data_IF_994566253355
#
_entry.id   IF_994566253355
#
_cell.length_a   1.000
_cell.length_b   1.000
_cell.length_c   1.000
_cell.angle_alpha   90.00
_cell.angle_beta   90.00
_cell.angle_gamma   90.00
#
_symmetry.space_group_name_H-M   'P 1'
#
loop_
_entity.id
_entity.type
_entity.pdbx_description
1 polymer ?
#
# COMPACT_ATOMS: atom_id res chain seq x y z
N UNK A 1 3.74 -26.85 -38.95
CA UNK A 1 4.49 -27.74 -37.94
C UNK A 1 5.71 -27.07 -37.76
N UNK A 2 6.13 -25.91 -37.53
CA UNK A 2 7.20 -25.33 -37.30
C UNK A 2 7.00 -24.16 -36.50
N UNK A 3 6.31 -23.87 -35.98
CA UNK A 3 5.43 -22.79 -35.03
C UNK A 3 5.47 -23.21 -33.23
N UNK A 4 5.69 -25.06 -33.50
CA UNK A 4 5.23 -25.60 -32.12
C UNK A 4 6.93 -25.76 -32.05
N UNK A 5 7.90 -25.07 -32.53
CA UNK A 5 9.03 -24.86 -31.91
C UNK A 5 9.74 -24.19 -31.81
N UNK A 6 9.22 -22.91 -31.77
CA UNK A 6 9.56 -21.56 -30.85
C UNK A 6 9.38 -21.70 -29.24
N UNK A 7 8.08 -22.39 -28.97
CA UNK A 7 7.83 -22.16 -27.44
C UNK A 7 9.07 -23.62 -27.39
N UNK A 8 9.20 -24.85 -27.86
CA UNK A 8 10.27 -25.69 -27.33
C UNK A 8 11.55 -25.82 -27.38
N UNK A 9 12.03 -24.47 -28.35
CA UNK A 9 13.39 -24.56 -28.74
C UNK A 9 14.29 -23.45 -27.34
N UNK A 10 13.60 -22.74 -26.99
CA UNK A 10 14.32 -21.44 -25.72
C UNK A 10 15.05 -22.73 -24.57
N UNK A 11 14.58 -23.51 -24.25
CA UNK A 11 14.32 -24.90 -23.58
C UNK A 11 15.92 -25.62 -24.05
N UNK A 12 15.98 -25.45 -25.54
CA UNK A 12 17.56 -26.75 -26.03
C UNK A 12 18.59 -25.91 -26.31
N UNK A 13 18.95 -24.78 -25.75
CA UNK A 13 20.60 -24.31 -26.50
C UNK A 13 21.11 -23.73 -24.96
N UNK A 14 21.57 -24.21 -24.29
CA UNK A 14 22.99 -24.07 -23.09
C UNK A 14 22.73 -24.98 -22.32
N UNK A 15 24.13 -25.95 -22.29
CA UNK A 15 24.63 -27.47 -21.58
C UNK A 15 25.00 -26.62 -20.46
N UNK A 16 24.18 -27.41 -19.62
CA UNK A 16 24.56 -27.68 -17.67
C UNK A 16 23.68 -26.43 -16.89
N UNK A 17 22.14 -26.97 -17.43
CA UNK A 17 21.32 -26.27 -16.19
C UNK A 17 20.02 -27.08 -16.28
N UNK A 18 19.42 -27.98 -15.15
CA UNK A 18 18.19 -28.67 -14.92
C UNK A 18 16.73 -28.05 -15.56
N UNK A 19 16.42 -28.96 -17.33
CA UNK A 19 14.91 -28.21 -17.57
C UNK A 19 13.88 -28.63 -16.38
N UNK A 20 12.73 -27.46 -16.04
CA UNK A 20 11.42 -27.30 -15.58
C UNK A 20 10.65 -27.57 -16.70
N UNK A 21 10.41 -28.06 -16.97
CA UNK A 21 9.07 -29.04 -17.71
C UNK A 21 7.72 -28.29 -17.17
N UNK A 22 7.19 -27.41 -17.78
CA UNK A 22 5.70 -26.83 -17.91
C UNK A 22 4.75 -27.89 -18.58
N UNK A 23 5.20 -29.28 -18.18
CA UNK A 23 3.57 -30.39 -18.67
C UNK A 23 2.47 -30.21 -18.56
N UNK A 24 1.66 -29.26 -19.64
CA UNK A 24 0.03 -29.87 -19.20
C UNK A 24 -0.41 -30.87 -20.64
N UNK A 25 -0.19 -31.83 -19.33
CA UNK A 25 -0.68 -33.26 -20.27
C UNK A 25 -2.19 -33.28 -20.25
N UNK A 26 -3.06 -33.73 -21.42
CA UNK A 26 -4.30 -33.38 -21.33
C UNK A 26 -4.97 -34.55 -21.91
N UNK A 27 -5.12 -35.74 -20.49
CA UNK A 27 -5.67 -36.76 -21.16
C UNK A 27 -6.86 -36.92 -21.99
N UNK A 28 -6.56 -37.28 -23.24
CA UNK A 28 -8.23 -37.63 -23.93
C UNK A 28 -8.78 -39.14 -23.70
N UNK A 29 -9.43 -39.02 -22.67
CA UNK A 29 -10.84 -39.74 -22.47
C UNK A 29 -11.62 -39.96 -23.38
N UNK A 30 -11.11 -40.38 -24.32
CA UNK A 30 -12.05 -40.77 -25.92
C UNK A 30 -12.54 -42.14 -25.75
N UNK A 31 -14.29 -41.95 -25.13
CA UNK A 31 -15.24 -42.58 -25.23
C UNK A 31 -15.19 -43.58 -26.74
N UNK A 32 -14.90 -44.63 -26.80
CA UNK A 32 -15.31 -45.29 -28.13
C UNK A 32 -16.07 -45.65 -28.56
N UNK A 33 -16.46 -44.93 -29.78
CA UNK A 33 -17.75 -44.83 -30.09
C UNK A 33 -17.79 -46.71 -31.05
N UNK A 34 -19.67 -47.13 -29.93
CA UNK A 34 -19.22 -48.51 -30.69
C UNK A 34 -20.05 -48.41 -31.92
N UNK A 35 -20.07 -49.91 -32.82
CA UNK A 35 -19.72 -49.48 -34.36
C UNK A 35 -21.96 -49.68 -34.53
N UNK A 36 -21.80 -48.11 -35.52
CA UNK A 36 -23.14 -48.37 -35.67
C UNK A 36 -23.66 -48.83 -37.59
N UNK A 37 -25.03 -49.46 -37.29
CA UNK A 37 -25.37 -50.14 -38.40
C UNK A 37 -25.88 -49.30 -39.08
N UNK A 38 -25.36 -49.76 -40.38
CA UNK A 38 -25.32 -48.81 -42.00
C UNK A 38 -26.91 -48.54 -42.04
N UNK A 39 -27.12 -47.20 -42.67
CA UNK A 39 -28.38 -47.06 -43.22
C UNK A 39 -28.89 -45.23 -42.26
N UNK A 40 -28.74 -44.85 -41.14
CA UNK A 40 -29.58 -43.81 -40.48
C UNK A 40 -28.97 -42.75 -40.64
N UNK A 41 -28.97 -41.82 -41.45
CA UNK A 41 -28.82 -40.16 -40.97
C UNK A 41 -29.08 -39.75 -39.83
N UNK A 42 -28.12 -39.65 -39.09
CA UNK A 42 -28.12 -38.96 -37.63
C UNK A 42 -28.43 -37.35 -37.95
N UNK A 43 -29.45 -36.39 -38.20
CA UNK A 43 -29.26 -35.22 -37.88
C UNK A 43 -28.97 -34.37 -36.78
N UNK A 44 -27.22 -34.03 -36.66
CA UNK A 44 -27.05 -33.12 -35.04
C UNK A 44 -27.90 -31.76 -34.94
N UNK A 45 -28.43 -31.77 -34.12
CA UNK A 45 -29.06 -30.52 -33.71
C UNK A 45 -27.76 -29.69 -33.62
N UNK A 46 -27.83 -28.76 -33.82
CA UNK A 46 -27.20 -27.54 -33.94
C UNK A 46 -26.50 -26.93 -32.68
N UNK A 47 -27.19 -27.60 -31.35
CA UNK A 47 -26.64 -27.59 -30.21
C UNK A 47 -25.47 -28.18 -30.01
N UNK A 48 -25.18 -29.33 -30.71
CA UNK A 48 -23.73 -30.48 -30.36
C UNK A 48 -22.97 -29.60 -31.30
N UNK A 49 -22.66 -28.87 -32.37
CA UNK A 49 -21.50 -28.55 -32.72
C UNK A 49 -20.92 -27.71 -32.20
N UNK A 50 -19.64 -28.33 -31.49
CA UNK A 50 -18.77 -27.61 -30.53
C UNK A 50 -17.87 -27.28 -31.68
N UNK A 51 -18.23 -25.82 -32.23
CA UNK A 51 -17.08 -25.21 -32.83
C UNK A 51 -15.24 -25.84 -32.57
N UNK A 52 -14.78 -26.40 -33.16
CA UNK A 52 -13.34 -26.97 -33.07
C UNK A 52 -12.40 -25.77 -32.98
N UNK A 53 -11.64 -26.75 -31.86
CA UNK A 53 -10.54 -25.81 -30.89
C UNK A 53 -9.48 -25.54 -31.87
N UNK A 54 -9.39 -24.83 -32.43
CA UNK A 54 -8.19 -24.74 -33.47
C UNK A 54 -7.16 -23.83 -33.13
N UNK A 55 -6.35 -24.00 -31.78
CA UNK A 55 -5.41 -22.52 -31.56
C UNK A 55 -4.37 -22.13 -32.40
N UNK A 56 -3.71 -23.26 -33.12
CA UNK A 56 -3.08 -22.99 -34.05
C UNK A 56 -3.23 -22.42 -35.60
N UNK A 57 -4.63 -22.40 -35.83
CA UNK A 57 -5.26 -21.13 -36.85
C UNK A 57 -5.48 -20.13 -36.34
N UNK A 58 -5.87 -20.10 -35.28
CA UNK A 58 -6.36 -18.78 -34.67
C UNK A 58 -4.70 -17.95 -34.37
N UNK A 59 -3.69 -18.73 -34.00
CA UNK A 59 -2.55 -18.14 -33.53
C UNK A 59 -1.77 -17.31 -35.15
N UNK A 60 -1.73 -18.11 -35.83
CA UNK A 60 -1.46 -17.96 -37.37
C UNK A 60 -2.01 -16.55 -38.22
N UNK A 61 -3.24 -16.93 -37.66
CA UNK A 61 -4.32 -15.43 -38.17
C UNK A 61 -3.95 -14.28 -37.29
N UNK A 62 -3.45 -14.31 -35.59
CA UNK A 62 -3.26 -13.01 -35.37
C UNK A 62 -1.59 -12.69 -35.87
N UNK A 63 -0.70 -13.61 -35.87
CA UNK A 63 0.38 -13.14 -36.12
C UNK A 63 0.65 -12.40 -37.73
N UNK A 64 -0.43 -12.97 -38.48
CA UNK A 64 -0.58 -12.47 -40.33
C UNK A 64 -0.66 -10.96 -39.79
N UNK A 65 -1.88 -10.66 -39.35
CA UNK A 65 -2.26 -9.59 -39.29
C UNK A 65 -1.63 -7.92 -38.42
N UNK A 66 -0.76 -8.82 -37.28
CA UNK A 66 0.11 -8.21 -36.67
C UNK A 66 1.57 -7.53 -37.37
N UNK A 67 2.11 -8.89 -37.76
CA UNK A 67 2.85 -8.33 -38.84
C UNK A 67 2.63 -7.71 -40.37
N UNK A 68 1.29 -7.72 -40.63
CA UNK A 68 0.74 -6.42 -41.81
C UNK A 68 0.24 -5.09 -40.97
N UNK A 69 0.15 -4.97 -39.81
CA UNK A 69 0.36 -3.41 -38.89
C UNK A 69 1.71 -3.32 -38.71
N UNK A 70 2.70 -4.43 -38.76
CA UNK A 70 4.42 -3.84 -38.72
C UNK A 70 4.15 -2.85 -37.51
N UNK A 71 4.92 -2.13 -37.25
CA UNK A 71 5.11 -1.00 -36.39
C UNK A 71 3.95 -0.03 -35.69
N UNK A 72 2.92 0.08 -36.67
CA UNK A 72 2.09 0.69 -36.32
C UNK A 72 1.25 0.31 -35.05
N UNK A 73 1.22 1.05 -33.52
CA UNK A 73 0.32 0.32 -32.88
C UNK A 73 -1.44 0.98 -32.81
N UNK A 74 -1.68 1.69 -33.17
CA UNK A 74 -2.95 2.35 -33.89
C UNK A 74 -3.31 1.22 -35.08
N UNK A 75 -2.60 0.91 -35.74
CA UNK A 75 -3.16 0.04 -36.69
C UNK A 75 -2.91 -1.51 -36.16
N UNK A 76 -2.24 -2.14 -35.27
CA UNK A 76 -2.45 -3.38 -34.73
C UNK A 76 -3.51 -3.13 -33.36
N UNK A 77 -3.95 -2.46 -32.85
CA UNK A 77 -5.05 -2.12 -31.92
C UNK A 77 -6.29 -2.26 -32.56
N UNK A 78 -6.50 -1.30 -33.78
CA UNK A 78 -7.44 -1.19 -34.73
C UNK A 78 -7.82 -2.90 -35.34
N UNK A 79 -6.57 -3.16 -35.65
CA UNK A 79 -6.49 -4.89 -36.33
C UNK A 79 -7.04 -5.90 -35.13
N UNK A 80 -6.68 -5.65 -34.20
CA UNK A 80 -7.53 -6.32 -32.59
C UNK A 80 -9.06 -6.74 -32.46
N UNK A 81 -9.23 -4.85 -32.51
CA UNK A 81 -10.67 -4.45 -32.61
C UNK A 81 -11.47 -5.27 -33.69
N UNK A 82 -11.05 -5.12 -34.85
CA UNK A 82 -12.16 -5.75 -35.93
C UNK A 82 -12.00 -7.21 -35.94
N UNK A 83 -10.87 -7.72 -35.18
CA UNK A 83 -10.73 -9.15 -35.68
C UNK A 83 -11.54 -9.69 -34.27
N UNK A 84 -11.22 -8.99 -33.00
CA UNK A 84 -11.89 -9.60 -31.83
C UNK A 84 -13.48 -9.72 -32.36
N UNK A 85 -14.06 -9.25 -33.18
CA UNK A 85 -15.78 -9.28 -33.77
C UNK A 85 -15.89 -10.58 -34.12
N UNK A 86 -14.34 -11.12 -35.11
CA UNK A 86 -14.86 -12.40 -36.39
C UNK A 86 -14.06 -13.63 -35.20
N UNK A 87 -12.81 -13.53 -34.12
CA UNK A 87 -12.46 -14.50 -33.69
C UNK A 87 -13.35 -14.19 -32.37
N UNK A 88 -13.18 -15.68 -31.47
CA UNK A 88 -13.64 -16.15 -30.14
C UNK A 88 -12.16 -15.72 -29.46
N UNK A 89 -12.05 -14.62 -28.93
CA UNK A 89 -11.09 -14.03 -28.03
C UNK A 89 -11.07 -14.72 -26.80
N UNK A 90 -12.57 -14.75 -26.24
CA UNK A 90 -12.65 -15.72 -24.91
C UNK A 90 -12.03 -16.89 -24.92
N UNK A 91 -12.78 -17.79 -26.07
CA UNK A 91 -12.23 -19.06 -25.92
C UNK A 91 -10.44 -19.70 -25.96
N UNK A 92 -9.56 -18.16 -27.32
CA UNK A 92 -8.48 -18.30 -27.52
C UNK A 92 -7.83 -17.26 -26.20
N UNK A 93 -7.92 -16.70 -24.96
CA UNK A 93 -7.76 -15.74 -24.39
C UNK A 93 -6.01 -16.12 -24.10
N UNK A 94 -5.79 -17.22 -23.62
CA UNK A 94 -4.40 -17.58 -23.34
C UNK A 94 -3.20 -17.47 -24.36
N UNK A 95 -3.64 -18.31 -25.59
CA UNK A 95 -3.26 -17.90 -26.57
C UNK A 95 -3.04 -16.89 -27.58
N UNK A 96 -3.69 -15.96 -27.09
CA UNK A 96 -3.95 -14.33 -27.68
C UNK A 96 -2.82 -13.49 -26.47
N UNK A 97 -2.80 -13.73 -25.42
CA UNK A 97 -1.99 -13.18 -24.41
C UNK A 97 -0.54 -13.52 -24.63
N UNK A 98 -0.18 -15.36 -24.95
CA UNK A 98 1.11 -15.76 -25.13
C UNK A 98 1.63 -15.05 -26.45
N UNK A 99 1.01 -14.62 -27.36
CA UNK A 99 1.24 -14.31 -28.91
C UNK A 99 1.80 -12.17 -28.34
N UNK A 100 0.60 -11.65 -27.88
CA UNK A 100 0.75 -10.37 -27.69
C UNK A 100 1.94 -10.12 -27.17
N UNK A 101 2.55 -10.71 -25.73
CA UNK A 101 3.03 -10.44 -24.86
C UNK A 101 4.81 -10.96 -25.22
N UNK A 102 5.22 -12.46 -25.61
CA UNK A 102 5.99 -12.74 -26.25
C UNK A 102 6.20 -12.21 -27.54
N UNK A 103 5.29 -11.43 -28.21
CA UNK A 103 5.51 -10.92 -29.32
C UNK A 103 6.23 -9.38 -28.78
N UNK A 104 5.60 -8.42 -27.39
CA UNK A 104 6.31 -7.66 -26.88
C UNK A 104 7.56 -7.23 -26.31
N UNK A 105 7.93 -8.55 -26.07
CA UNK A 105 9.31 -9.18 -25.49
C UNK A 105 10.20 -9.02 -26.17
N UNK A 106 10.06 -9.73 -27.28
CA UNK A 106 10.91 -10.38 -28.25
C UNK A 106 11.42 -8.87 -29.27
N UNK A 107 10.25 -7.68 -29.32
CA UNK A 107 10.39 -6.85 -29.92
C UNK A 107 10.02 -7.26 -31.69
N UNK A 108 9.77 -8.63 -32.00
CA UNK A 108 9.27 -9.62 -33.43
C UNK A 108 8.41 -8.51 -34.18
N UNK A 109 7.30 -7.90 -33.82
CA UNK A 109 6.14 -7.04 -34.12
C UNK A 109 6.87 -5.46 -34.55
N UNK A 110 7.95 -5.08 -34.07
CA UNK A 110 8.35 -3.48 -34.20
C UNK A 110 9.59 -3.84 -34.36
N UNK A 111 10.50 -2.84 -35.90
CA UNK A 111 12.08 -3.18 -36.00
C UNK A 111 12.93 -2.86 -35.04
N UNK A 112 14.03 -3.93 -35.35
CA UNK A 112 14.82 -4.00 -34.03
C UNK A 112 15.58 -2.63 -33.70
N UNK A 113 14.99 -1.65 -33.73
CA UNK A 113 15.66 -0.44 -33.56
C UNK A 113 14.92 0.64 -32.20
N UNK A 114 14.00 0.75 -31.55
CA UNK A 114 13.08 1.51 -30.76
C UNK A 114 13.26 1.09 -28.92
N UNK A 115 14.24 1.85 -28.59
CA UNK A 115 14.24 1.72 -27.03
C UNK A 115 12.87 2.51 -26.74
N UNK A 116 11.74 2.02 -26.78
CA UNK A 116 10.35 3.09 -26.38
C UNK A 116 9.60 1.65 -25.84
N UNK A 117 9.58 0.47 -25.72
CA UNK A 117 9.39 -0.83 -25.34
C UNK A 117 8.45 -0.62 -23.97
N UNK A 118 7.75 0.06 -23.87
CA UNK A 118 6.92 0.36 -22.65
C UNK A 118 5.44 1.06 -22.82
N UNK A 119 5.85 2.15 -22.67
CA UNK A 119 4.91 3.29 -23.10
C UNK A 119 3.41 2.95 -24.41
N UNK A 120 4.22 2.75 -25.31
CA UNK A 120 3.34 2.53 -26.72
C UNK A 120 2.57 0.99 -26.27
N UNK A 121 3.54 0.34 -26.10
CA UNK A 121 2.42 -1.05 -25.98
C UNK A 121 1.52 -1.34 -25.26
N UNK A 122 1.96 -0.95 -24.29
CA UNK A 122 0.63 -0.44 -23.05
C UNK A 122 -0.76 0.22 -23.72
N UNK A 123 -0.75 0.95 -24.52
CA UNK A 123 -1.95 1.00 -25.49
C UNK A 123 -2.96 0.71 -26.19
N UNK A 124 -2.17 -0.40 -26.79
CA UNK A 124 -2.44 -2.00 -27.24
C UNK A 124 -3.62 -2.33 -26.33
N UNK A 125 -3.34 -2.81 -25.27
CA UNK A 125 -3.43 -3.64 -23.72
C UNK A 125 -4.40 -3.12 -23.58
N UNK A 126 -4.44 -1.75 -22.98
CA UNK A 126 -5.58 -0.34 -22.67
C UNK A 126 -6.43 -0.64 -23.27
N UNK A 127 -6.58 -0.65 -24.78
CA UNK A 127 -7.39 -0.40 -26.10
C UNK A 127 -8.33 -1.48 -25.80
N UNK A 128 -7.51 -2.96 -25.80
CA UNK A 128 -8.21 -4.25 -26.32
C UNK A 128 -8.46 -4.40 -24.87
N UNK A 129 -8.15 -4.45 -23.90
CA UNK A 129 -9.29 -4.64 -22.23
C UNK A 129 -10.03 -3.68 -21.81
N UNK A 130 -10.29 -2.62 -22.39
CA UNK A 130 -11.43 -1.56 -22.38
C UNK A 130 -12.54 -1.97 -23.28
N UNK A 131 -12.24 -2.66 -24.15
CA UNK A 131 -13.09 -3.00 -25.78
C UNK A 131 -13.73 -4.39 -25.29
N UNK A 132 -12.67 -5.20 -24.81
CA UNK A 132 -13.19 -7.01 -24.65
C UNK A 132 -13.05 -6.92 -22.74
N UNK A 133 -13.81 -6.42 -21.69
CA UNK A 133 -13.44 -6.63 -20.73
C UNK A 133 -13.67 -7.76 -20.05
N UNK A 134 -14.19 -8.64 -20.60
CA UNK A 134 -14.26 -10.49 -20.44
C UNK A 134 -12.41 -10.54 -19.95
N UNK A 135 -12.00 -10.29 -21.18
CA UNK A 135 -10.65 -10.29 -20.75
C UNK A 135 -9.50 -9.92 -20.12
N UNK A 136 -10.21 -8.97 -19.09
CA UNK A 136 -9.59 -8.85 -17.87
C UNK A 136 -8.86 -9.69 -17.24
N UNK A 137 -9.84 -10.96 -16.69
CA UNK A 137 -9.11 -11.85 -16.13
C UNK A 137 -8.25 -12.73 -16.72
N UNK A 138 -8.36 -13.25 -17.66
CA UNK A 138 -7.16 -14.12 -18.12
C UNK A 138 -5.81 -13.10 -18.81
N UNK A 139 -6.18 -12.06 -18.62
CA UNK A 139 -4.38 -11.03 -18.79
C UNK A 139 -3.76 -10.68 -17.53
N UNK A 140 -4.68 -10.56 -16.44
CA UNK A 140 -4.16 -11.19 -15.34
C UNK A 140 -3.92 -11.86 -15.00
N UNK A 141 -4.25 -13.17 -14.75
CA UNK A 141 -3.62 -14.71 -14.59
C UNK A 141 -2.52 -14.89 -15.63
N UNK A 142 -2.34 -14.49 -16.88
CA UNK A 142 -1.34 -14.57 -17.69
C UNK A 142 -0.27 -13.48 -17.00
N UNK A 143 -0.41 -12.07 -16.59
CA UNK A 143 0.57 -11.45 -16.23
C UNK A 143 0.89 -12.27 -14.59
N UNK A 144 0.19 -12.61 -13.76
CA UNK A 144 0.95 -13.56 -12.55
C UNK A 144 2.00 -14.37 -13.32
N UNK A 145 1.67 -14.95 -14.08
CA UNK A 145 2.29 -16.02 -14.41
C UNK A 145 3.66 -15.79 -15.24
N UNK A 146 4.16 -14.94 -15.81
CA UNK A 146 5.25 -14.05 -15.99
C UNK A 146 6.20 -13.41 -14.86
N UNK A 147 5.12 -12.83 -13.71
CA UNK A 147 5.96 -12.24 -12.59
C UNK A 147 6.19 -13.72 -12.08
N UNK A 148 5.72 -14.67 -11.87
CA UNK A 148 6.05 -15.79 -11.28
C UNK A 148 7.20 -16.80 -11.78
N UNK A 149 7.79 -16.49 -12.94
CA UNK A 149 8.85 -17.10 -13.71
C UNK A 149 9.67 -16.27 -14.06
N UNK A 150 9.64 -14.77 -13.61
CA UNK A 150 10.84 -14.16 -13.49
C UNK A 150 12.25 -14.56 -14.38
N UNK A 151 12.61 -15.63 -13.40
CA UNK A 151 13.88 -16.39 -13.87
C UNK A 151 14.41 -16.62 -14.77
N UNK A 152 13.08 -17.19 -15.78
CA UNK A 152 13.25 -17.53 -17.07
C UNK A 152 13.85 -16.66 -18.33
N UNK A 153 13.87 -15.34 -18.17
CA UNK A 153 13.82 -13.98 -19.08
C UNK A 153 15.17 -13.86 -18.54
N UNK A 154 15.77 -12.92 -19.62
CA UNK A 154 17.10 -12.14 -19.50
C UNK A 154 16.66 -11.08 -18.91
N UNK A 155 17.73 -10.50 -18.30
CA UNK A 155 18.06 -9.01 -17.46
C UNK A 155 16.97 -7.90 -18.35
N UNK A 156 17.29 -7.73 -19.84
CA UNK A 156 16.77 -7.09 -20.63
C UNK A 156 14.96 -7.18 -21.02
N UNK A 157 14.72 -8.41 -20.81
CA UNK A 157 13.50 -8.45 -20.98
C UNK A 157 12.28 -8.71 -19.45
N UNK A 158 13.15 -8.81 -18.42
CA UNK A 158 12.81 -8.67 -17.13
C UNK A 158 12.57 -6.95 -16.84
N UNK A 159 13.58 -5.83 -17.50
CA UNK A 159 13.42 -4.49 -17.32
C UNK A 159 12.00 -4.03 -18.28
N UNK A 160 12.01 -5.13 -19.36
CA UNK A 160 10.70 -4.05 -20.93
C UNK A 160 9.68 -4.55 -19.70
N UNK A 161 9.80 -5.92 -19.14
CA UNK A 161 8.18 -6.52 -18.43
C UNK A 161 8.22 -5.52 -17.39
N UNK A 162 9.33 -5.21 -16.56
CA UNK A 162 8.55 -4.61 -15.36
C UNK A 162 7.82 -3.00 -15.83
N UNK A 163 9.03 -2.67 -16.72
CA UNK A 163 8.15 -1.44 -17.13
C UNK A 163 6.91 -0.81 -17.41
N UNK A 164 6.11 -2.60 -18.56
CA UNK A 164 4.92 -2.36 -19.04
C UNK A 164 4.30 -3.01 -17.99
N UNK A 165 4.90 -3.18 -16.83
CA UNK A 165 3.99 -3.82 -15.29
C UNK A 165 3.72 -2.47 -14.86
N UNK A 166 4.61 -1.81 -15.00
CA UNK A 166 4.43 -0.53 -14.08
C UNK A 166 3.08 0.76 -14.76
N UNK A 167 3.39 0.68 -16.28
CA UNK A 167 2.34 1.75 -16.78
C UNK A 167 0.87 0.82 -16.83
N UNK A 168 0.52 -0.68 -16.86
CA UNK A 168 -0.61 -0.80 -16.76
C UNK A 168 -0.95 -0.61 -15.61
N UNK A 169 -0.28 -1.24 -14.46
CA UNK A 169 -0.92 -0.51 -12.98
C UNK A 169 -1.11 1.27 -12.73
N UNK A 170 -0.33 1.33 -13.36
CA UNK A 170 -0.52 3.29 -13.67
C UNK A 170 -2.24 3.28 -14.64
N UNK A 171 -2.21 3.02 -15.12
CA UNK A 171 -3.47 3.04 -16.01
C UNK A 171 -4.43 2.59 -15.54
N UNK A 172 -4.71 1.47 -14.48
CA UNK A 172 -5.64 0.59 -13.85
C UNK A 172 -5.89 -0.55 -14.76
N UNK A 173 -5.08 -0.78 -15.78
CA UNK A 173 -5.55 -2.31 -16.71
C UNK A 173 -5.29 -3.06 -16.10
N UNK A 174 -3.88 -3.29 -15.10
CA UNK A 174 -3.74 -4.26 -14.11
C UNK A 174 -4.35 -3.81 -12.78
N UNK A 175 -4.79 -4.77 -11.77
CA UNK A 175 -4.40 -4.42 -10.56
C UNK A 175 -3.50 -4.69 -9.52
N UNK A 176 -3.58 -3.97 -8.51
CA UNK A 176 -1.99 -4.08 -7.83
C UNK A 176 -1.95 -5.78 -7.26
N UNK A 177 -2.64 -6.19 -7.16
CA UNK A 177 -2.95 -7.23 -6.37
C UNK A 177 -1.72 -8.79 -7.25
N UNK A 178 -1.66 -8.86 -8.62
CA UNK A 178 -0.36 -9.65 -9.44
C UNK A 178 0.70 -9.10 -8.93
N UNK A 179 1.19 -8.40 -8.01
CA UNK A 179 2.38 -7.77 -7.77
C UNK A 179 2.73 -9.05 -6.58
N UNK A 180 1.62 -9.87 -6.22
CA UNK A 180 1.71 -10.50 -4.71
C UNK A 180 2.64 -12.31 -5.88
N UNK A 181 2.56 -12.22 -6.91
CA UNK A 181 3.77 -13.14 -7.57
C UNK A 181 5.34 -12.39 -7.60
N UNK A 182 5.47 -11.36 -6.92
CA UNK A 182 6.92 -11.01 -6.91
C UNK A 182 7.42 -11.51 -4.94
N UNK A 183 6.68 -11.51 -4.06
CA UNK A 183 6.80 -12.46 -2.99
C UNK A 183 7.16 -13.81 -3.14
N UNK A 184 7.18 -14.43 -4.05
CA UNK A 184 7.54 -16.13 -4.25
C UNK A 184 8.86 -16.39 -4.06
N UNK A 185 9.07 -17.19 -3.03
CA UNK A 185 10.60 -17.38 -2.65
C UNK A 185 11.34 -17.47 -3.84
N UNK A 186 11.36 -18.42 -5.04
CA UNK A 186 11.79 -18.69 -6.36
C UNK A 186 12.43 -17.16 -6.72
N UNK A 187 11.74 -16.36 -6.95
CA UNK A 187 11.96 -14.89 -7.17
C UNK A 187 12.49 -14.15 -6.24
N UNK A 188 12.39 -14.48 -5.28
CA UNK A 188 13.03 -13.32 -4.12
C UNK A 188 14.12 -13.75 -3.43
N UNK A 189 14.48 -15.11 -3.41
CA UNK A 189 16.43 -15.78 -3.07
C UNK A 189 16.90 -15.26 -4.01
N UNK A 190 16.86 -14.49 -5.57
CA UNK A 190 17.93 -14.63 -6.10
C UNK A 190 17.90 -13.18 -6.67
N UNK A 191 17.09 -12.22 -6.06
CA UNK A 191 17.21 -10.71 -5.61
C UNK A 191 16.20 -10.39 -6.93
N UNK A 192 15.65 -11.10 -8.19
CA UNK A 192 15.38 -10.72 -8.82
C UNK A 192 14.30 -10.06 -9.19
N UNK A 193 13.40 -10.36 -7.41
CA UNK A 193 12.26 -9.58 -7.22
C UNK A 193 12.31 -7.85 -7.21
N UNK A 194 13.35 -8.05 -6.20
CA UNK A 194 13.46 -6.11 -5.40
C UNK A 194 14.14 -5.39 -6.87
N UNK A 195 15.29 -5.82 -7.66
CA UNK A 195 15.24 -5.43 -8.84
C UNK A 195 14.63 -5.16 -10.36
N UNK A 196 13.39 -5.58 -10.15
CA UNK A 196 12.24 -5.89 -10.91
C UNK A 196 11.33 -4.89 -10.07
N UNK A 197 11.07 -4.77 -9.06
CA UNK A 197 9.82 -3.83 -8.60
C UNK A 197 10.66 -2.33 -8.52
N UNK A 198 12.07 -2.20 -8.72
CA UNK A 198 13.10 -0.68 -8.76
C UNK A 198 12.19 -0.63 -9.88
N UNK A 199 12.75 -1.50 -11.07
CA UNK A 199 11.82 -0.93 -12.49
C UNK A 199 10.95 -0.68 -12.64
N UNK A 200 9.38 -1.36 -11.93
CA UNK A 200 8.33 -1.17 -12.24
C UNK A 200 7.67 -0.09 -11.79
N UNK A 201 8.11 0.21 -10.21
CA UNK A 201 7.79 1.69 -9.45
C UNK A 201 7.93 2.94 -9.66
N UNK A 202 9.20 2.78 -10.62
CA UNK A 202 10.16 3.98 -11.55
C UNK A 202 8.92 4.35 -12.51
N UNK A 203 8.33 3.42 -13.33
CA UNK A 203 7.87 3.36 -14.36
C UNK A 203 6.20 3.40 -13.78
N UNK A 204 6.07 3.09 -12.92
CA UNK A 204 4.48 3.90 -12.51
C UNK A 204 4.29 5.28 -12.07
N UNK A 205 5.54 5.44 -11.47
CA UNK A 205 5.95 7.24 -10.73
C UNK A 205 5.80 7.75 -11.87
N UNK A 206 6.84 8.03 -12.87
CA UNK A 206 7.13 8.41 -13.92
C UNK A 206 5.31 8.61 -14.77
N UNK A 207 4.42 7.67 -14.74
CA UNK A 207 3.07 7.86 -15.51
C UNK A 207 1.83 8.70 -14.08
N UNK A 208 2.63 8.56 -13.54
CA UNK A 208 1.54 9.06 -12.45
C UNK A 208 2.31 10.15 -11.31
N UNK A 209 2.64 9.68 -10.04
CA UNK A 209 3.27 10.40 -8.82
C UNK A 209 3.34 8.96 -8.03
N UNK A 210 4.15 9.35 -6.80
CA UNK A 210 4.42 8.30 -5.69
C UNK A 210 3.06 8.44 -4.94
N UNK A 211 2.21 9.24 -4.71
CA UNK A 211 1.22 9.42 -4.01
C UNK A 211 0.07 8.24 -4.24
N UNK A 212 -0.06 8.13 -5.86
CA UNK A 212 -0.84 7.54 -6.72
C UNK A 212 -0.38 6.05 -6.51
N UNK A 213 0.78 5.98 -6.63
CA UNK A 213 1.24 4.57 -6.13
C UNK A 213 1.09 3.70 -5.11
N UNK A 214 1.36 4.78 -3.89
CA UNK A 214 1.30 4.33 -2.32
C UNK A 214 -0.23 4.55 -1.88
N UNK A 215 -0.88 4.87 -2.62
CA UNK A 215 -2.40 4.95 -2.25
C UNK A 215 -3.31 3.63 -3.08
N UNK A 216 -2.08 3.27 -4.09
CA UNK A 216 -3.03 2.21 -5.41
C UNK A 216 -2.67 0.64 -4.25
N UNK A 217 -0.99 1.00 -3.72
CA UNK A 217 -0.75 -0.29 -2.76
C UNK A 217 -1.13 -0.74 -1.66
N UNK A 218 -1.69 0.69 -1.04
CA UNK A 218 -2.58 0.52 0.25
C UNK A 218 -4.00 0.22 0.06
N UNK A 219 -4.50 0.45 -0.67
CA UNK A 219 -6.15 0.01 -1.37
C UNK A 219 -6.42 -1.44 -1.51
N UNK A 220 -5.21 -1.68 -1.99
CA UNK A 220 -4.42 -3.66 -2.62
C UNK A 220 -4.04 -4.38 -1.17
N UNK A 221 -3.62 -3.72 -0.23
CA UNK A 221 -3.61 -4.30 1.19
C UNK A 221 -2.13 -4.85 0.66
N UNK A 222 -1.12 -4.29 0.09
CA UNK A 222 0.05 -4.81 -0.36
C UNK A 222 0.91 -3.59 0.66
N UNK A 223 0.84 -2.94 0.59
CA UNK A 223 1.50 -1.59 1.33
C UNK A 223 2.19 -2.52 2.80
N UNK A 224 1.71 -3.79 3.32
CA UNK A 224 2.22 -4.43 4.94
C UNK A 224 3.38 -5.46 4.30
N UNK A 225 2.96 -5.47 2.61
CA UNK A 225 3.80 -7.44 2.14
C UNK A 225 5.13 -6.35 0.97
N UNK A 226 5.38 -5.36 1.48
CA UNK A 226 6.45 -4.85 0.50
C UNK A 226 8.18 -5.04 0.81
N UNK A 227 7.80 -5.49 2.27
CA UNK A 227 9.31 -6.16 2.89
C UNK A 227 9.35 -7.60 2.20
N UNK A 228 8.73 -8.17 1.25
CA UNK A 228 8.34 -9.61 1.30
C UNK A 228 9.39 -9.92 -0.36
N UNK A 229 9.61 -8.43 -1.30
CA UNK A 229 10.33 -8.39 -1.59
C UNK A 229 11.51 -8.64 -1.54
N UNK A 230 11.84 -8.93 -0.55
CA UNK A 230 13.31 -9.75 0.10
C UNK A 230 13.68 -10.62 0.62
N UNK A 231 14.31 -11.56 0.64
CA UNK A 231 14.63 -13.01 1.25
C UNK A 231 14.60 -12.48 2.84
N UNK A 232 14.25 -13.47 3.96
CA UNK A 232 13.73 -13.45 4.88
C UNK A 232 14.96 -12.43 5.94
N UNK A 233 16.11 -13.08 5.83
CA UNK A 233 17.40 -12.41 6.33
C UNK A 233 17.39 -10.72 6.25
N UNK A 234 16.61 -10.74 5.55
CA UNK A 234 16.88 -8.82 4.81
C UNK A 234 15.40 -8.39 4.72
N UNK A 235 14.46 -8.54 5.11
CA UNK A 235 13.27 -7.87 5.65
C UNK A 235 13.06 -7.17 6.77
N UNK A 236 13.71 -6.12 6.42
CA UNK A 236 13.65 -4.93 7.78
C UNK A 236 13.63 -3.97 7.02
N UNK A 237 13.17 -2.38 7.72
CA UNK A 237 13.11 -1.44 7.39
C UNK A 237 14.01 -0.77 6.79
N UNK A 238 15.27 -0.94 7.71
CA UNK A 238 16.77 -0.27 7.16
C UNK A 238 17.44 -0.58 5.98
N UNK A 239 17.03 -1.92 5.60
CA UNK A 239 17.44 -2.47 4.64
C UNK A 239 17.11 -2.11 3.33
N UNK A 240 15.74 -2.18 3.47
CA UNK A 240 14.27 -1.62 2.71
C UNK A 240 14.70 -0.37 2.19
N UNK A 241 14.63 1.15 3.15
CA UNK A 241 14.79 2.21 2.94
C UNK A 241 15.97 2.68 1.98
N UNK A 242 17.21 2.18 2.29
CA UNK A 242 18.81 2.22 1.89
C UNK A 242 18.78 1.63 0.35
N UNK A 243 18.41 0.33 0.49
CA UNK A 243 18.26 -0.25 -1.09
C UNK A 243 17.43 0.87 -2.16
N UNK A 244 16.12 0.83 -1.53
CA UNK A 244 15.36 2.09 -2.40
C UNK A 244 16.05 3.32 -2.38
N UNK A 245 16.63 3.67 -1.74
CA UNK A 245 16.57 5.22 -1.12
C UNK A 245 18.06 5.57 -2.23
N UNK A 246 19.25 4.21 -2.35
CA UNK A 246 19.90 4.50 -3.26
C UNK A 246 19.71 4.32 -4.74
N UNK A 247 18.76 3.54 -5.56
CA UNK A 247 17.82 3.60 -6.55
C UNK A 247 17.03 5.20 -7.36
N UNK A 248 17.02 5.93 -5.96
CA UNK A 248 16.23 7.25 -6.55
C UNK A 248 15.06 6.92 -5.90
N UNK A 249 14.43 6.22 -5.04
CA UNK A 249 12.79 5.68 -4.72
C UNK A 249 12.85 6.58 -3.55
N UNK A 250 13.24 7.30 -2.79
CA UNK A 250 12.54 7.61 -1.79
C UNK A 250 11.46 8.06 -1.20
N UNK A 251 10.94 8.45 -1.74
CA UNK A 251 8.87 8.41 -1.74
C UNK A 251 8.64 7.12 -1.02
N UNK A 252 8.70 5.83 -1.83
CA UNK A 252 8.68 4.52 -1.35
C UNK A 252 8.95 4.27 -0.08
N UNK A 253 10.27 4.88 0.31
CA UNK A 253 11.10 4.10 1.59
C UNK A 253 10.07 5.23 2.60
N UNK A 254 10.25 6.25 2.42
CA UNK A 254 9.58 7.48 3.45
C UNK A 254 7.85 7.24 3.50
N UNK A 255 7.11 5.99 2.45
CA UNK A 255 6.30 5.87 2.34
C UNK A 255 6.00 4.68 3.84
N UNK A 256 6.92 3.56 3.29
CA UNK A 256 6.82 2.45 4.55
C UNK A 256 7.08 3.10 5.68
N UNK A 257 8.02 3.78 6.06
CA UNK A 257 8.55 4.15 7.32
C UNK A 257 7.37 4.69 7.91
N UNK A 258 6.09 5.63 7.37
CA UNK A 258 5.17 6.30 7.87
C UNK A 258 4.13 5.23 7.95
N UNK A 259 3.63 4.02 7.24
CA UNK A 259 2.88 2.95 6.81
C UNK A 259 3.59 2.38 8.57
N UNK A 260 4.32 2.13 8.83
CA UNK A 260 5.03 1.04 9.92
C UNK A 260 4.50 1.53 11.21
N UNK A 261 4.83 2.87 10.95
CA UNK A 261 5.00 3.83 12.25
C UNK A 261 3.42 4.04 12.33
N UNK A 262 2.65 4.53 11.58
CA UNK A 262 1.07 4.50 11.56
C UNK A 262 0.20 2.73 12.49
N UNK A 263 1.16 2.00 11.56
CA UNK A 263 0.19 0.49 12.01
C UNK A 263 1.13 0.33 13.38
N UNK A 264 2.25 0.67 14.22
CA UNK A 264 2.29 0.24 15.48
C UNK A 264 1.69 1.10 16.35
N UNK A 265 1.40 2.71 16.08
CA UNK A 265 0.53 3.55 16.34
C UNK A 265 -0.89 2.60 16.98
N UNK A 266 -1.40 2.23 15.55
CA UNK A 266 -2.62 1.67 15.99
C UNK A 266 -2.86 0.35 16.67
N UNK A 267 -1.97 -0.06 16.49
CA UNK A 267 -1.55 -1.66 17.28
C UNK A 267 -1.90 -1.04 19.00
N UNK A 268 -0.50 -0.36 19.33
CA UNK A 268 -0.57 -0.18 20.24
C UNK A 268 -1.98 1.01 20.94
N UNK A 269 -2.75 1.63 20.30
CA UNK A 269 -4.02 2.12 20.28
C UNK A 269 -5.21 0.96 20.67
N UNK A 270 -4.49 0.40 20.41
CA UNK A 270 -5.69 -1.36 20.15
C UNK A 270 -5.98 -1.57 21.43
N UNK A 271 -4.38 -1.93 21.81
CA UNK A 271 -4.27 -3.12 22.77
C UNK A 271 -4.39 -1.59 24.57
N UNK A 272 -3.99 -0.32 24.10
CA UNK A 272 -4.54 0.32 25.03
C UNK A 272 -5.89 0.37 25.96
N UNK A 273 -6.67 0.49 24.40
CA UNK A 273 -8.09 0.51 24.32
C UNK A 273 -8.39 -0.82 25.07
N UNK A 274 -7.87 -1.76 24.78
CA UNK A 274 -8.49 -3.19 25.61
C UNK A 274 -8.17 -3.22 27.05
N UNK A 275 -6.97 -2.67 27.65
CA UNK A 275 -6.25 -2.49 28.87
C UNK A 275 -7.21 -1.56 29.90
N UNK A 276 -7.64 -0.55 28.84
CA UNK A 276 -8.71 0.70 29.75
C UNK A 276 -9.95 -0.07 29.95
N UNK A 277 -10.85 -0.83 29.01
CA UNK A 277 -11.63 -1.77 29.27
C UNK A 277 -12.23 -2.62 30.37
N UNK A 278 -10.76 -3.17 30.56
CA UNK A 278 -10.58 -4.29 32.01
C UNK A 278 -9.66 -3.32 33.20
N UNK A 279 -10.05 -2.15 33.00
CA UNK A 279 -9.82 -1.51 34.46
C UNK A 279 -8.26 -1.52 34.77
N UNK A 280 -7.00 -2.18 34.18
CA UNK A 280 -5.83 -2.55 34.35
C UNK A 280 -5.10 -1.12 35.10
N UNK A 281 -4.38 -1.43 36.30
CA UNK A 281 -3.77 -0.63 37.07
C UNK A 281 -2.72 0.45 36.25
N UNK A 282 -2.77 1.66 36.29
CA UNK A 282 -1.85 2.68 35.41
C UNK A 282 -0.65 2.54 35.82
N UNK A 283 0.04 1.83 36.75
CA UNK A 283 1.87 1.21 36.85
C UNK A 283 1.87 0.37 36.05
N UNK A 284 0.87 -0.09 35.79
CA UNK A 284 1.05 -1.79 34.41
C UNK A 284 0.91 -0.86 32.94
N UNK A 285 0.27 -0.11 33.05
CA UNK A 285 -0.02 0.31 31.22
C UNK A 285 1.18 1.32 31.19
N UNK A 286 1.85 2.12 32.29
CA UNK A 286 3.25 3.30 31.56
C UNK A 286 4.23 2.25 31.69
N UNK A 287 4.38 0.82 32.43
CA UNK A 287 5.82 -0.11 31.93
C UNK A 287 5.11 -0.58 30.66
N UNK A 288 3.88 -1.00 30.62
CA UNK A 288 3.82 -1.60 29.25
C UNK A 288 4.01 -0.60 27.69
N UNK A 289 3.71 0.73 27.99
CA UNK A 289 3.39 1.91 26.90
C UNK A 289 5.16 1.75 27.29
N UNK A 290 6.30 2.40 27.66
CA UNK A 290 7.24 2.02 27.88
C UNK A 290 8.34 1.26 27.08
N UNK A 291 7.82 0.10 27.56
CA UNK A 291 8.22 -1.24 26.64
C UNK A 291 7.99 -1.17 25.06
N UNK A 292 6.71 -0.54 25.18
CA UNK A 292 6.47 -0.54 23.48
C UNK A 292 7.45 0.47 22.51
N UNK A 293 7.64 1.44 23.62
CA UNK A 293 8.53 2.84 23.03
C UNK A 293 9.49 2.63 22.79
N UNK A 294 10.32 1.31 23.32
CA UNK A 294 11.49 1.09 23.37
C UNK A 294 11.48 0.29 22.16
N UNK A 295 10.32 -0.74 22.10
CA UNK A 295 10.28 -1.38 21.11
C UNK A 295 10.68 -1.21 19.85
N UNK A 296 9.61 -0.28 19.53
CA UNK A 296 8.99 0.37 18.05
C UNK A 296 9.59 1.84 18.25
N UNK A 297 10.69 2.26 18.71
CA UNK A 297 11.53 3.65 18.51
C UNK A 297 10.40 4.80 18.28
N UNK A 298 9.40 4.74 19.17
CA UNK A 298 8.15 5.51 19.71
C UNK A 298 9.06 7.02 20.17
N UNK A 299 8.28 8.06 19.96
CA UNK A 299 8.82 9.20 20.56
C UNK A 299 7.61 9.62 21.43
N UNK A 300 8.07 10.52 22.56
CA UNK A 300 7.04 10.50 23.65
C UNK A 300 6.10 11.35 23.33
N UNK A 301 6.50 12.14 22.29
CA UNK A 301 5.33 13.50 21.73
C UNK A 301 3.97 12.57 21.47
N UNK A 302 4.58 11.45 20.39
CA UNK A 302 3.30 10.79 19.67
C UNK A 302 2.33 9.84 20.61
N UNK A 303 3.68 9.51 21.59
CA UNK A 303 2.38 8.98 22.48
C UNK A 303 1.98 9.49 23.45
N UNK A 304 2.43 11.10 23.96
CA UNK A 304 1.57 11.59 25.05
C UNK A 304 0.10 12.26 23.72
N UNK A 305 -0.07 11.95 22.74
CA UNK A 305 -1.47 12.74 21.59
C UNK A 305 -2.03 11.52 21.82
N UNK A 306 -1.66 10.23 21.69
CA UNK A 306 -2.35 9.13 21.48
C UNK A 306 -2.78 8.53 22.62
N UNK A 307 -2.32 8.64 23.73
CA UNK A 307 -2.56 8.13 25.34
C UNK A 307 -3.89 9.54 25.29
N UNK A 308 -3.42 10.94 24.96
CA UNK A 308 -4.67 11.71 25.22
C UNK A 308 -5.89 11.28 24.53
N UNK A 309 -6.10 11.39 23.22
CA UNK A 309 -6.86 10.60 22.22
C UNK A 309 -7.66 9.52 22.98
N UNK A 310 -7.49 8.54 23.31
CA UNK A 310 -7.49 7.44 23.74
C UNK A 310 -8.17 7.47 25.04
N UNK A 311 -7.92 8.22 25.80
CA UNK A 311 -8.74 8.55 27.12
C UNK A 311 -10.09 9.57 26.83
N UNK A 312 -9.58 10.16 25.86
CA UNK A 312 -10.92 11.32 25.80
C UNK A 312 -11.91 10.42 24.84
N UNK A 313 -12.07 9.26 23.68
CA UNK A 313 -13.11 8.50 23.45
C UNK A 313 -13.27 7.44 24.39
N UNK A 314 -12.49 7.27 25.58
CA UNK A 314 -12.94 6.00 26.31
C UNK A 314 -14.39 5.85 26.83
N UNK A 315 -14.48 8.03 27.06
CA UNK A 315 -16.07 8.00 27.93
C UNK A 315 -16.76 8.51 26.73
N UNK A 316 -18.16 8.46 27.48
CA UNK A 316 -19.37 8.94 26.59
C UNK A 316 -19.64 10.36 27.36
N UNK A 317 -19.48 11.41 27.03
CA UNK A 317 -19.32 12.68 27.61
C UNK A 317 -21.02 13.32 27.52
N UNK A 318 -21.20 14.18 29.09
CA UNK A 318 -22.22 14.61 29.11
C UNK A 318 -22.52 15.66 28.32
N UNK A 319 -23.76 16.14 28.02
CA UNK A 319 -24.37 17.58 26.80
C UNK A 319 -24.48 18.39 27.56
N UNK A 320 -24.21 18.51 29.11
CA UNK A 320 -24.77 19.64 29.74
C UNK A 320 -23.24 20.41 30.05
N UNK A 321 -22.67 21.18 30.03
CA UNK A 321 -21.42 22.16 29.99
C UNK A 321 -20.67 21.93 31.67
N UNK A 322 -21.56 22.26 32.31
CA UNK A 322 -21.48 21.95 33.89
C UNK A 322 -20.85 20.54 34.07
N UNK A 323 -21.68 19.45 33.96
CA UNK A 323 -22.04 18.55 34.12
C UNK A 323 -20.54 17.73 33.40
N UNK A 324 -20.09 17.83 31.89
CA UNK A 324 -19.42 17.46 31.05
C UNK A 324 -17.69 17.90 31.39
N UNK A 325 -17.54 19.09 32.54
CA UNK A 325 -16.75 19.98 32.79
C UNK A 325 -16.28 19.04 34.14
N UNK A 326 -16.78 18.69 35.42
CA UNK A 326 -16.85 18.03 36.00
C UNK A 326 -16.34 16.12 36.10
N UNK A 327 -16.91 15.76 35.13
CA UNK A 327 -17.14 14.60 34.96
C UNK A 327 -15.34 14.12 34.23
N UNK A 328 -15.10 15.52 33.00
CA UNK A 328 -13.76 15.48 32.43
C UNK A 328 -12.78 15.50 33.49
N UNK A 329 -12.91 16.58 34.34
CA UNK A 329 -11.85 16.78 35.57
C UNK A 329 -11.42 15.44 36.52
N UNK A 330 -12.94 14.82 36.74
CA UNK A 330 -12.75 13.18 37.16
C UNK A 330 -12.01 12.55 36.78
N UNK A 331 -11.96 11.93 35.39
CA UNK A 331 -11.96 11.39 34.49
C UNK A 331 -10.23 11.76 34.43
N UNK A 332 -9.96 12.36 33.70
CA UNK A 332 -8.24 12.85 33.93
C UNK A 332 -7.38 13.47 35.10
N UNK A 333 -8.43 13.58 36.22
CA UNK A 333 -7.29 13.30 37.75
C UNK A 333 -7.08 11.71 37.67
N UNK A 334 -8.18 11.13 37.37
CA UNK A 334 -7.61 9.65 37.80
C UNK A 334 -6.19 8.84 36.75
N UNK A 335 -6.42 9.62 35.31
CA UNK A 335 -5.24 9.31 34.65
C UNK A 335 -3.92 10.33 34.27
N UNK A 336 -4.04 11.71 35.13
CA UNK A 336 -2.89 12.44 35.57
C UNK A 336 -1.63 11.00 35.44
N UNK A 337 -1.82 10.53 36.75
CA UNK A 337 -0.44 9.73 36.78
C UNK A 337 0.46 8.93 35.44
N UNK A 338 -0.35 8.55 34.50
CA UNK A 338 -0.20 8.16 33.22
C UNK A 338 0.25 8.76 32.38
N UNK A 339 -0.36 9.67 32.38
CA UNK A 339 0.04 11.17 31.14
C UNK A 339 1.61 11.83 31.93
N UNK A 340 1.43 11.58 32.93
CA UNK A 340 3.25 12.57 33.80
C UNK A 340 4.11 11.66 33.22
N UNK A 341 3.73 10.35 33.35
CA UNK A 341 4.48 9.22 32.84
C UNK A 341 5.31 9.96 31.08
N UNK A 342 4.72 10.26 30.51
CA UNK A 342 4.93 10.61 29.24
C UNK A 342 4.70 11.98 28.92
N UNK A 343 4.88 12.81 29.80
CA UNK A 343 4.88 14.21 29.74
C UNK A 343 6.09 14.72 30.00
N UNK A 344 7.59 14.34 30.43
CA UNK A 344 8.70 14.60 30.65
C UNK A 344 9.68 15.37 30.18
N UNK A 345 9.15 15.93 28.55
CA UNK A 345 9.73 16.45 27.90
C UNK A 345 8.84 18.14 27.49
N UNK A 346 9.52 19.24 27.72
CA UNK A 346 8.19 20.86 27.09
C UNK A 346 7.99 20.69 25.89
N UNK A 347 8.33 19.30 25.12
CA UNK A 347 7.98 18.93 23.68
C UNK A 347 6.83 18.56 23.46
N UNK A 348 6.67 17.64 24.87
CA UNK A 348 5.29 16.58 24.97
C UNK A 348 4.11 16.92 25.38
N UNK A 349 4.73 17.76 26.40
CA UNK A 349 4.03 19.22 27.35
C UNK A 349 3.20 19.75 26.23
N UNK A 350 3.64 20.86 25.51
CA UNK A 350 3.14 21.12 24.47
C UNK A 350 2.58 20.68 23.21
N UNK A 351 2.62 19.52 22.51
CA UNK A 351 1.83 19.05 22.21
C UNK A 351 0.36 18.00 23.01
N UNK A 352 0.54 17.54 24.46
CA UNK A 352 -0.72 17.73 24.83
C UNK A 352 -1.72 18.89 25.29
N UNK A 353 -1.00 20.33 25.86
CA UNK A 353 -1.72 20.87 25.28
C UNK A 353 -2.20 21.72 24.13
N UNK A 354 -1.70 21.45 23.08
CA UNK A 354 -2.12 21.92 21.90
C UNK A 354 -3.54 20.69 21.40
N UNK A 355 -3.23 19.35 21.96
CA UNK A 355 -4.29 18.15 22.08
C UNK A 355 -5.41 18.70 22.75
N UNK A 356 -5.31 19.39 24.05
CA UNK A 356 -6.39 19.79 24.68
C UNK A 356 -7.08 20.85 24.00
N UNK A 357 -6.35 22.13 23.68
CA UNK A 357 -6.64 23.18 22.61
C UNK A 357 -8.06 22.36 21.50
N UNK A 358 -7.02 21.99 20.71
CA UNK A 358 -7.97 21.17 19.44
C UNK A 358 -9.47 20.45 20.68
N UNK A 359 -9.28 19.58 21.31
CA UNK A 359 -10.42 18.70 21.69
C UNK A 359 -11.56 19.57 22.14
N UNK A 360 -11.14 20.80 23.08
CA UNK A 360 -11.89 22.01 23.65
C UNK A 360 -12.55 22.75 22.68
N UNK A 361 -11.91 23.26 21.13
CA UNK A 361 -12.76 23.47 20.45
C UNK A 361 -13.29 22.88 19.16
N UNK A 362 -12.98 21.83 19.07
CA UNK A 362 -13.89 20.86 18.17
C UNK A 362 -15.16 20.59 18.81
N UNK A 363 -15.48 20.75 20.17
CA UNK A 363 -16.34 19.91 21.43
C UNK A 363 -17.08 21.18 21.94
N UNK A 364 -17.95 21.74 20.97
CA UNK A 364 -18.39 22.96 22.08
C UNK A 364 -18.78 22.73 23.26
N UNK A 365 -19.25 21.77 24.32
CA UNK A 365 -19.46 21.84 25.73
C UNK A 365 -18.21 21.53 26.44
N UNK A 366 -16.75 21.77 25.37
CA UNK A 366 -15.70 21.92 26.45
C UNK A 366 -15.17 22.70 26.25
N UNK A 367 -16.29 23.80 25.75
CA UNK A 367 -15.36 25.16 25.64
C UNK A 367 -14.34 26.09 27.10
N UNK A 368 -15.44 25.43 28.18
CA UNK A 368 -15.17 26.20 29.27
C UNK A 368 -14.46 25.15 30.18
N UNK A 369 -14.47 24.22 29.65
CA UNK A 369 -13.24 23.07 30.37
C UNK A 369 -12.16 23.27 30.33
N UNK A 370 -10.97 24.26 29.18
CA UNK A 370 -9.96 24.36 28.66
C UNK A 370 -8.76 24.85 30.07
N UNK A 371 -9.45 25.89 30.64
CA UNK A 371 -8.57 26.58 31.41
C UNK A 371 -8.55 25.36 32.97
N UNK A 372 -9.66 24.75 33.25
CA UNK A 372 -9.69 24.12 34.17
C UNK A 372 -9.25 22.73 34.50
N UNK A 373 -9.03 22.06 32.97
CA UNK A 373 -7.81 20.74 32.80
C UNK A 373 -6.51 21.10 32.73
N UNK A 374 -6.34 22.62 32.13
CA UNK A 374 -4.60 23.00 32.13
C UNK A 374 -4.70 23.23 33.60
N UNK A 375 -5.37 23.71 34.38
CA UNK A 375 -5.03 24.05 35.94
C UNK A 375 -4.98 22.66 36.59
N UNK A 376 -6.06 21.85 35.93
CA UNK A 376 -5.61 20.17 36.76
C UNK A 376 -4.27 19.73 36.34
N UNK A 377 -3.74 19.42 35.57
CA UNK A 377 -2.33 19.01 34.68
C UNK A 377 -1.43 20.03 35.10
N UNK A 378 -1.23 20.96 35.68
CA UNK A 378 -0.14 21.58 36.41
C UNK A 378 -0.20 21.17 37.15
N UNK A 379 -1.46 20.99 38.52
CA UNK A 379 -1.27 20.86 39.91
C UNK A 379 -1.06 19.27 40.03
N UNK A 380 -1.05 18.41 38.65
CA UNK A 380 -0.60 16.85 39.02
C UNK A 380 0.48 16.96 38.00
N UNK A 381 1.67 17.57 37.70
CA UNK A 381 2.65 17.55 37.49
C UNK A 381 2.61 17.26 36.03
N UNK A 382 1.72 17.11 35.41
CA UNK A 382 1.65 16.88 34.15
C UNK A 382 2.27 17.97 33.41
N UNK A 383 2.25 19.18 33.07
CA UNK A 383 2.36 20.03 32.45
C UNK A 383 3.10 21.04 33.21
N UNK A 384 4.24 21.36 32.63
CA UNK A 384 5.20 22.08 33.47
C UNK A 384 4.49 23.65 33.33
N UNK A 385 5.07 24.84 33.97
CA UNK A 385 5.11 26.18 33.61
C UNK A 385 5.36 26.84 32.68
N UNK A 386 7.04 26.89 32.49
CA UNK A 386 7.29 26.66 31.43
C UNK A 386 6.49 26.67 29.93
N UNK A 387 6.15 25.44 29.91
CA UNK A 387 5.15 24.97 28.85
C UNK A 387 4.05 25.88 28.32
N UNK A 388 3.54 26.04 29.74
CA UNK A 388 2.05 27.02 30.10
C UNK A 388 2.00 28.05 28.76
N UNK A 389 3.54 28.41 30.20
CA UNK A 389 3.59 30.20 29.67
C UNK A 389 4.54 30.27 27.56
N UNK A 390 4.55 29.06 27.22
CA UNK A 390 5.18 28.80 26.16
C UNK A 390 4.18 29.01 24.95
N UNK A 391 3.46 28.11 25.27
CA UNK A 391 1.82 27.46 24.69
C UNK A 391 0.99 29.20 24.25
N UNK A 392 1.36 29.79 25.77
CA UNK A 392 0.16 31.46 25.90
C UNK A 392 0.63 32.50 24.99
N UNK A 393 2.09 32.54 24.96
CA UNK A 393 2.97 33.36 24.12
C UNK A 393 2.51 33.33 22.73
N UNK A 394 3.26 32.16 22.03
CA UNK A 394 3.82 31.57 20.55
C UNK A 394 3.33 30.47 19.86
N UNK A 395 3.04 29.50 20.77
CA UNK A 395 2.68 27.83 20.20
C UNK A 395 1.65 27.40 20.49
N UNK A 396 0.36 28.20 20.14
CA UNK A 396 -0.97 27.84 20.52
C UNK A 396 -1.50 27.78 19.06
N UNK A 397 -2.72 26.81 18.59
CA UNK A 397 -3.02 26.45 17.32
C UNK A 397 -4.09 28.14 17.64
N UNK A 398 -4.52 28.17 15.81
CA UNK A 398 -5.16 28.94 15.55
C UNK A 398 -6.53 28.64 15.95
N UNK A 399 -7.04 27.56 16.60
CA UNK A 399 -8.69 27.19 16.56
C UNK A 399 -8.87 27.89 18.50
N UNK A 400 -9.55 28.64 18.24
CA UNK A 400 -10.19 29.02 19.54
C UNK A 400 -9.19 29.58 20.13
N UNK A 401 -8.15 30.51 19.59
CA UNK A 401 -7.20 31.19 20.31
C UNK A 401 -7.59 32.22 21.22
N UNK A 402 -8.44 32.99 20.57
CA UNK A 402 -8.72 34.23 21.16
C UNK A 402 -9.47 33.65 22.51
N UNK A 403 -10.07 33.20 22.76
CA UNK A 403 -11.51 32.19 23.81
C UNK A 403 -10.10 31.55 24.81
N UNK A 404 -9.29 30.68 24.32
CA UNK A 404 -8.74 29.96 25.52
C UNK A 404 -7.85 30.92 26.05
N UNK A 405 -6.78 31.69 25.69
CA UNK A 405 -5.64 33.12 25.75
C UNK A 405 -6.39 33.52 26.69
N UNK A 406 -7.75 33.76 26.57
CA UNK A 406 -8.52 34.99 27.74
C UNK A 406 -8.81 34.12 28.81
N UNK A 407 -9.67 32.92 28.84
CA UNK A 407 -9.15 31.59 30.13
C UNK A 407 -8.21 31.79 31.30
N UNK A 408 -7.17 31.95 29.85
CA UNK A 408 -6.12 31.56 30.93
C UNK A 408 -5.44 32.79 31.38
N UNK A 409 -5.61 33.45 31.43
CA UNK A 409 -4.63 35.24 31.28
C UNK A 409 -4.72 35.20 32.67
N UNK A 410 -5.91 34.99 33.68
CA UNK A 410 -5.71 35.07 35.42
C UNK A 410 -4.57 33.93 35.71
N UNK A 411 -4.47 33.05 35.51
CA UNK A 411 -3.49 31.68 35.85
C UNK A 411 -2.26 31.92 35.33
N UNK A 412 -2.01 32.55 33.98
CA UNK A 412 -0.67 32.90 33.45
C UNK A 412 0.30 34.33 34.19
N UNK A 413 -0.97 35.31 34.76
CA UNK A 413 -0.47 35.83 35.32
C UNK A 413 -0.26 35.67 36.91
N UNK A 414 -1.05 34.31 37.53
CA UNK A 414 -0.57 34.33 38.97
C UNK A 414 0.36 33.51 38.87
N UNK A 415 1.09 32.53 37.60
CA UNK A 415 2.01 31.91 37.55
C UNK A 415 3.70 32.94 37.46
N UNK A 416 3.27 33.98 36.63
CA UNK A 416 4.54 34.74 36.38
C UNK A 416 4.83 35.76 37.54
N UNK A 417 3.62 36.19 38.48
CA UNK A 417 3.88 36.43 39.94
C UNK A 417 4.41 35.49 41.12
N UNK A 418 3.98 34.50 41.01
CA UNK A 418 4.77 33.62 41.76
C UNK A 418 6.12 33.31 41.93
N UNK A 419 6.57 33.30 40.94
CA UNK A 419 8.16 33.51 40.49
C UNK A 419 8.90 34.55 41.21
N UNK A 420 7.96 36.10 40.72
CA UNK A 420 8.73 36.89 41.05
C UNK A 420 8.75 37.12 42.60
N UNK A 421 7.82 36.83 43.21
CA UNK A 421 7.95 36.83 44.78
C UNK A 421 8.95 35.37 45.43
N UNK A 422 8.89 34.26 44.66
CA UNK A 422 10.40 33.40 45.09
C UNK A 422 11.95 33.88 44.93
N UNK A 423 11.74 34.60 44.19
CA UNK A 423 13.20 35.55 43.92
C UNK A 423 13.55 36.57 44.71
N UNK A 424 12.60 37.08 45.04
CA UNK A 424 12.71 38.12 45.66
C UNK A 424 12.85 38.23 47.56
N UNK A 425 12.71 36.63 47.67
CA UNK A 425 12.94 36.21 49.21
C UNK A 425 14.37 35.57 49.07
N UNK A 426 15.29 35.65 48.33
CA UNK A 426 16.58 34.74 48.59
C UNK A 426 17.53 36.05 48.61
N UNK A 427 16.86 37.48 48.47
CA UNK A 427 18.39 38.41 48.84
C UNK A 427 18.15 39.28 50.01
N UNK A 428 17.40 38.57 50.61
CA UNK A 428 17.62 38.93 52.31
C UNK A 428 18.62 38.04 53.17
N UNK A 429 19.29 37.92 53.11
CA UNK A 429 20.36 37.22 54.13
C UNK A 429 21.94 37.29 53.73
#
# INVERSE_FOLDING_TARGET
MVLLYVVVLMVCSFPDSVCVFFFRTFMNTGKQQKPVLTGQRFKTRKRDEKEKFEPTVFRDTIILGLNEAGGDLDAVAKFLDVTGSRLDYRRYADTLFDILIAGSMLGEWIAPNLAALSVTESHVFNKLIRRYKYLQNAFEEEMKKLLLFLKAFSESEQTKLAMLTGILLANGTLPPPILTSLFSDNVVKEGISASFAVKMFKAWISEKDANAVTSALRKANLDKKLLELFPANKQNMEHFSKYFNEVGLKELSDFMRVQQSQGTRKELQKELQERLSQDCPIREMVVYVKEEMKRSDLQEQAVIGLLWNILMNAVEWNKKEELVTEQALKHLKHYAPLLAAFSTQGQSELVLLLRIQEYCYDNIHFMKSFSRIVVLFYKADVLSEEAILRWYKDTHTTKGKGVFVEQMKKFVEWLQNAEEESESEGEED
#
